data_IF_330393555837
#
_entry.id   IF_330393555837
#
_cell.length_a   1.000
_cell.length_b   1.000
_cell.length_c   1.000
_cell.angle_alpha   90.00
_cell.angle_beta   90.00
_cell.angle_gamma   90.00
#
_symmetry.space_group_name_H-M   'P 1'
#
loop_
_entity.id
_entity.type
_entity.pdbx_description
1 polymer ?
#
# COMPACT_ATOMS: atom_id res chain seq x y z
N UNK A 1 33.74 34.23 -19.55
CA UNK A 1 32.65 35.21 -20.36
C UNK A 1 31.67 34.34 -20.80
N UNK A 2 30.98 33.44 -20.17
CA UNK A 2 29.86 32.70 -20.33
C UNK A 2 28.20 33.18 -19.61
N UNK A 3 26.98 33.47 -20.60
CA UNK A 3 25.97 33.98 -20.28
C UNK A 3 24.98 32.89 -19.77
N UNK A 4 24.73 33.46 -18.29
CA UNK A 4 23.90 32.95 -17.69
C UNK A 4 22.25 32.85 -18.60
N UNK A 5 21.55 32.64 -18.86
CA UNK A 5 20.31 32.87 -19.38
C UNK A 5 18.95 32.52 -18.14
N UNK A 6 18.68 33.85 -17.70
CA UNK A 6 17.52 33.54 -16.61
C UNK A 6 16.15 33.11 -17.76
N UNK A 7 15.43 32.34 -17.11
CA UNK A 7 14.20 31.94 -17.50
C UNK A 7 13.50 32.13 -16.46
N UNK A 8 12.91 33.88 -16.19
CA UNK A 8 11.87 33.64 -15.44
C UNK A 8 10.50 33.36 -15.95
N UNK A 9 9.80 32.61 -14.99
CA UNK A 9 8.14 31.73 -15.16
C UNK A 9 7.14 32.75 -14.71
N UNK A 10 6.99 33.53 -15.15
CA UNK A 10 5.48 34.64 -14.99
C UNK A 10 4.19 33.89 -15.40
N UNK A 11 3.57 33.38 -15.58
CA UNK A 11 2.40 33.63 -16.21
C UNK A 11 0.71 33.10 -15.15
N UNK A 12 0.37 34.60 -14.69
CA UNK A 12 -0.58 34.71 -14.68
C UNK A 12 -2.08 34.21 -15.51
N UNK A 13 -3.44 33.19 -14.76
CA UNK A 13 -4.32 33.19 -15.55
C UNK A 13 -5.48 32.83 -14.47
N UNK A 14 -6.37 33.70 -14.40
CA UNK A 14 -7.42 34.74 -13.90
C UNK A 14 -8.56 33.78 -14.62
N UNK A 15 -9.20 33.28 -13.88
CA UNK A 15 -10.79 33.30 -14.34
C UNK A 15 -11.42 31.26 -14.12
N UNK A 16 -12.99 31.86 -14.09
CA UNK A 16 -14.06 32.75 -13.85
C UNK A 16 -15.51 31.95 -12.79
N UNK A 17 -15.94 33.10 -12.04
CA UNK A 17 -16.94 32.58 -10.88
C UNK A 17 -18.05 31.77 -11.95
N UNK A 18 -18.58 30.95 -11.12
CA UNK A 18 -19.61 30.06 -11.28
C UNK A 18 -20.45 29.51 -9.62
N UNK A 19 -21.19 30.76 -9.75
CA UNK A 19 -23.06 30.67 -9.44
C UNK A 19 -23.21 30.05 -8.57
N UNK A 20 -23.41 30.83 -7.72
CA UNK A 20 -24.31 30.47 -6.06
C UNK A 20 -25.92 30.18 -6.68
N UNK A 21 -26.14 28.65 -6.83
CA UNK A 21 -27.17 28.57 -6.95
C UNK A 21 -28.07 28.14 -5.52
N UNK A 22 -28.70 29.13 -5.18
CA UNK A 22 -30.12 29.62 -4.29
C UNK A 22 -30.98 28.16 -4.91
N UNK A 23 -31.55 27.31 -3.97
CA UNK A 23 -32.72 26.92 -3.38
C UNK A 23 -32.81 25.98 -2.77
N UNK A 24 -33.37 26.01 -1.18
CA UNK A 24 -34.59 26.52 -1.28
C UNK A 24 -35.47 25.12 -0.74
N UNK A 25 -35.91 24.80 1.01
CA UNK A 25 -36.65 24.26 1.06
C UNK A 25 -36.96 24.31 2.88
N UNK A 26 -37.53 25.46 3.15
CA UNK A 26 -38.29 25.51 4.60
C UNK A 26 -39.18 24.60 4.42
N UNK A 27 -38.93 23.52 5.55
CA UNK A 27 -40.40 22.65 5.88
C UNK A 27 -39.62 22.32 7.23
N UNK A 28 -40.33 22.88 8.82
CA UNK A 28 -41.46 23.23 9.02
C UNK A 28 -41.97 22.27 9.30
N UNK A 29 -41.77 21.94 10.36
CA UNK A 29 -42.53 20.54 11.20
C UNK A 29 -41.82 20.83 12.46
N UNK A 30 -42.65 21.14 13.29
CA UNK A 30 -42.87 21.51 15.27
C UNK A 30 -43.70 20.24 15.43
N UNK A 31 -42.79 19.46 16.01
CA UNK A 31 -43.38 18.67 17.05
C UNK A 31 -43.37 18.40 18.49
N UNK A 32 -44.54 19.41 18.69
CA UNK A 32 -44.61 19.16 20.35
C UNK A 32 -44.62 17.90 21.32
N UNK A 33 -43.13 17.66 21.57
CA UNK A 33 -43.16 16.55 22.87
C UNK A 33 -43.28 16.86 24.72
N UNK A 34 -43.94 16.48 24.89
CA UNK A 34 -44.69 15.94 25.92
C UNK A 34 -43.29 15.93 27.05
N UNK A 35 -42.93 16.94 28.13
CA UNK A 35 -42.51 16.78 29.21
C UNK A 35 -42.59 15.63 30.07
N UNK A 36 -42.19 13.80 29.78
CA UNK A 36 -42.49 13.02 30.93
C UNK A 36 -41.78 13.26 32.04
N UNK A 37 -41.31 13.77 33.23
CA UNK A 37 -40.62 13.70 34.46
C UNK A 37 -40.18 12.61 34.47
N UNK A 38 -39.00 11.12 34.06
CA UNK A 38 -38.46 10.27 34.39
C UNK A 38 -37.35 10.00 34.94
N UNK A 39 -37.39 9.67 36.53
CA UNK A 39 -35.74 9.47 37.32
C UNK A 39 -34.82 8.95 36.53
N UNK A 40 -33.93 9.48 35.72
CA UNK A 40 -32.69 8.99 35.00
C UNK A 40 -31.74 8.27 36.08
N UNK A 41 -32.05 7.13 36.04
CA UNK A 41 -30.98 5.95 36.49
C UNK A 41 -29.79 6.46 35.68
N UNK A 42 -28.56 7.04 36.62
CA UNK A 42 -27.42 7.11 35.60
C UNK A 42 -26.74 5.42 35.59
N UNK A 43 -27.21 4.72 34.41
CA UNK A 43 -26.56 3.71 34.48
C UNK A 43 -24.56 4.29 33.98
N UNK A 44 -23.92 3.61 34.84
CA UNK A 44 -22.86 4.14 34.84
C UNK A 44 -22.43 3.38 33.24
N UNK A 45 -22.32 3.72 32.20
CA UNK A 45 -21.57 3.26 30.63
C UNK A 45 -19.91 2.65 31.45
N UNK A 46 -19.44 2.08 31.17
CA UNK A 46 -17.95 1.43 31.64
C UNK A 46 -17.52 2.15 30.25
N UNK A 47 -16.38 2.59 31.21
CA UNK A 47 -15.87 3.40 30.04
C UNK A 47 -15.39 2.84 28.55
N UNK A 48 -15.79 3.42 27.36
CA UNK A 48 -15.19 2.68 26.26
C UNK A 48 -13.78 2.53 26.07
N UNK A 49 -13.08 1.18 25.74
CA UNK A 49 -12.04 0.66 26.15
C UNK A 49 -10.98 1.45 24.97
N UNK A 50 -10.00 1.66 25.51
CA UNK A 50 -9.20 2.74 24.85
C UNK A 50 -9.00 2.37 23.24
N UNK A 51 -9.69 3.25 22.60
CA UNK A 51 -9.28 3.00 21.04
C UNK A 51 -7.87 2.79 21.18
N UNK A 52 -7.06 1.33 20.73
CA UNK A 52 -6.07 1.46 20.40
C UNK A 52 -5.71 2.38 19.09
N UNK A 53 -5.17 3.23 19.46
CA UNK A 53 -4.64 4.11 18.23
C UNK A 53 -3.21 3.35 17.64
N UNK A 54 -3.68 2.15 17.02
CA UNK A 54 -3.39 1.86 15.66
C UNK A 54 -3.47 2.63 15.02
N UNK A 55 -1.67 3.33 14.60
CA UNK A 55 -1.31 4.00 13.78
C UNK A 55 -0.11 3.30 13.09
N UNK A 56 -1.49 2.53 11.85
CA UNK A 56 -1.76 2.23 10.46
C UNK A 56 -0.91 2.56 9.75
N UNK A 57 0.41 3.27 9.65
CA UNK A 57 0.71 4.15 8.68
C UNK A 57 2.22 2.89 8.74
N UNK A 58 2.15 2.62 7.21
CA UNK A 58 3.66 1.94 7.11
C UNK A 58 4.11 3.12 6.25
N UNK A 59 5.08 3.20 6.17
CA UNK A 59 6.20 3.88 5.13
C UNK A 59 6.04 5.58 4.95
N UNK A 60 5.36 6.07 6.18
CA UNK A 60 4.79 7.33 6.06
C UNK A 60 3.59 7.12 5.08
N UNK A 61 2.62 6.04 4.92
CA UNK A 61 1.09 5.92 4.08
C UNK A 61 0.05 5.62 4.98
N UNK A 62 -0.78 6.67 5.28
CA UNK A 62 -1.82 6.45 6.52
C UNK A 62 -2.86 5.02 5.54
N UNK A 63 -3.27 4.34 6.24
CA UNK A 63 -4.46 3.06 5.90
C UNK A 63 -5.66 3.79 6.13
N UNK A 64 -6.19 4.06 4.35
CA UNK A 64 -7.58 4.41 4.49
C UNK A 64 -8.74 2.71 4.03
N UNK A 65 -9.27 2.28 4.88
CA UNK A 65 -10.57 1.15 4.26
C UNK A 65 -11.79 1.43 4.66
N UNK A 66 -12.11 3.05 4.35
CA UNK A 66 -13.24 3.50 3.60
C UNK A 66 -12.99 3.30 1.98
N UNK A 67 -12.10 4.31 1.81
CA UNK A 67 -11.94 3.87 0.22
C UNK A 67 -11.38 2.82 -0.12
N UNK A 68 -10.83 1.90 0.44
CA UNK A 68 -10.20 0.84 -0.10
C UNK A 68 -10.42 -0.58 1.24
N UNK A 69 -11.67 -0.86 0.96
CA UNK A 69 -12.08 -2.12 1.54
C UNK A 69 -10.90 -3.21 1.24
N UNK A 70 -11.05 -4.06 2.57
CA UNK A 70 -9.86 -5.33 2.79
C UNK A 70 -10.17 -6.14 3.25
N UNK A 71 -12.22 -6.11 3.67
CA UNK A 71 -12.66 -7.59 4.24
C UNK A 71 -12.87 -9.08 3.85
N UNK A 72 -13.16 -9.15 2.15
CA UNK A 72 -13.27 -10.01 1.53
C UNK A 72 -11.80 -10.00 0.44
N UNK A 73 -11.45 -11.12 -0.02
CA UNK A 73 -10.42 -11.39 -0.94
C UNK A 73 -10.92 -9.96 -2.35
N UNK A 74 -11.95 -10.34 -2.81
CA UNK A 74 -12.69 -10.00 -3.93
C UNK A 74 -12.71 -8.08 -3.57
N UNK A 75 -13.23 -7.85 -2.66
CA UNK A 75 -12.87 -6.02 -1.97
C UNK A 75 -11.18 -5.81 -1.87
N UNK A 76 -10.51 -6.72 -1.88
CA UNK A 76 -8.85 -6.54 -1.62
C UNK A 76 -8.55 -6.35 -2.92
N UNK A 77 -9.24 -7.12 -4.08
CA UNK A 77 -8.82 -6.87 -5.47
C UNK A 77 -9.20 -5.56 -6.26
N UNK A 78 -10.75 -5.15 -5.57
CA UNK A 78 -11.25 -4.25 -6.04
C UNK A 78 -10.35 -3.21 -5.54
N UNK A 79 -9.95 -2.51 -4.29
CA UNK A 79 -9.19 -1.73 -3.74
C UNK A 79 -7.90 -1.64 -4.30
N UNK A 80 -7.53 -2.91 -4.96
CA UNK A 80 -5.91 -2.72 -5.76
C UNK A 80 -6.01 -2.13 -6.95
N UNK A 81 -7.14 -2.41 -8.08
CA UNK A 81 -7.57 -1.56 -9.31
C UNK A 81 -7.63 -0.25 -9.17
N UNK A 82 -8.42 -0.13 -7.91
CA UNK A 82 -9.00 1.42 -7.37
C UNK A 82 -7.48 2.02 -7.27
N UNK A 83 -7.16 1.88 -6.61
CA UNK A 83 -5.94 2.61 -6.63
C UNK A 83 -4.80 2.55 -7.57
N UNK A 84 -4.60 1.34 -8.33
CA UNK A 84 -3.86 1.90 -9.70
C UNK A 84 -4.37 3.05 -10.68
N UNK A 85 -5.60 3.03 -10.80
CA UNK A 85 -6.32 3.66 -11.34
C UNK A 85 -6.18 5.07 -10.99
N UNK A 86 -6.38 5.43 -9.40
CA UNK A 86 -6.07 6.80 -9.05
C UNK A 86 -4.46 6.97 -8.76
N UNK A 87 -3.25 6.09 -9.75
CA UNK A 87 -1.62 6.27 -9.61
C UNK A 87 -1.31 6.27 -8.10
N UNK A 88 -2.06 5.68 -7.09
CA UNK A 88 -2.21 5.71 -5.82
C UNK A 88 -1.04 4.57 -5.50
N UNK A 89 0.12 3.59 -6.59
CA UNK A 89 1.06 3.21 -6.59
C UNK A 89 2.06 2.61 -5.16
N UNK A 90 2.00 3.46 -4.10
CA UNK A 90 2.79 3.81 -3.03
C UNK A 90 1.77 3.12 -1.81
N UNK A 91 0.75 3.26 -2.18
CA UNK A 91 -0.65 3.07 -1.00
C UNK A 91 -1.17 1.10 -1.53
N UNK A 92 -0.73 0.90 -2.89
CA UNK A 92 -0.91 -0.58 -2.94
C UNK A 92 0.66 -1.20 -2.84
N UNK A 93 1.44 -1.14 -2.73
CA UNK A 93 2.71 -1.57 -2.67
C UNK A 93 2.35 -1.68 -0.46
N UNK A 94 2.05 -1.06 0.04
CA UNK A 94 2.39 -0.12 1.28
C UNK A 94 1.61 -1.48 1.78
N UNK A 95 -0.32 -1.21 1.57
CA UNK A 95 -1.28 -1.98 1.99
C UNK A 95 -2.11 -2.65 1.52
N UNK A 96 -2.07 -3.28 -0.01
CA UNK A 96 -2.41 -4.12 -0.43
C UNK A 96 -1.85 -5.51 -1.06
N UNK A 97 -0.48 -5.32 -0.69
CA UNK A 97 0.48 -6.42 -1.16
C UNK A 97 0.73 -7.03 0.52
N UNK A 98 1.18 -8.43 0.62
CA UNK A 98 1.39 -9.23 1.73
C UNK A 98 2.49 -8.53 2.41
N UNK A 99 2.57 -7.62 3.42
CA UNK A 99 2.91 -7.11 4.36
C UNK A 99 4.91 -7.96 5.07
N UNK A 100 4.68 -8.96 4.61
CA UNK A 100 5.96 -9.98 4.94
C UNK A 100 6.73 -9.97 2.91
N UNK A 101 6.43 -9.79 1.98
CA UNK A 101 6.76 -10.20 1.03
C UNK A 101 7.57 -9.01 0.73
N UNK A 102 6.91 -8.01 1.01
CA UNK A 102 7.19 -6.51 1.05
C UNK A 102 8.58 -6.33 1.95
N UNK A 103 8.25 -6.29 2.90
CA UNK A 103 9.19 -5.73 3.84
C UNK A 103 10.95 -7.18 3.46
N UNK A 104 10.71 -8.49 3.24
CA UNK A 104 11.74 -8.81 2.80
C UNK A 104 12.27 -8.03 1.19
N UNK A 105 11.76 -7.93 0.80
CA UNK A 105 12.10 -6.96 -0.47
C UNK A 105 12.83 -5.60 -0.46
N UNK A 106 12.30 -5.18 0.96
CA UNK A 106 12.82 -3.37 1.30
C UNK A 106 13.99 -3.62 1.72
N UNK A 107 14.37 -4.99 3.19
CA UNK A 107 15.27 -5.31 3.48
C UNK A 107 16.35 -5.59 2.71
N UNK A 108 16.05 -6.63 1.55
CA UNK A 108 17.27 -6.86 0.47
C UNK A 108 17.91 -5.42 0.01
N UNK A 109 16.77 -4.55 -0.55
CA UNK A 109 17.22 -3.59 -1.54
C UNK A 109 17.55 -2.23 -0.42
N UNK A 110 17.25 -2.53 0.78
CA UNK A 110 17.90 -1.45 1.44
C UNK A 110 19.63 -0.80 1.69
N UNK A 111 20.14 -2.61 1.61
CA UNK A 111 21.16 -2.40 1.49
C UNK A 111 22.29 -1.72 0.49
N UNK A 112 21.73 -1.72 -0.82
CA UNK A 112 22.24 -1.29 -1.91
C UNK A 112 22.00 0.53 -1.76
N UNK A 113 21.23 1.03 -0.71
CA UNK A 113 21.32 2.42 -0.66
C UNK A 113 21.74 2.98 0.70
N UNK A 114 22.03 2.30 1.41
CA UNK A 114 22.55 2.56 2.59
C UNK A 114 23.86 3.76 2.71
N UNK A 115 25.10 3.84 2.01
CA UNK A 115 25.97 4.51 1.46
C UNK A 115 25.41 5.89 1.19
N UNK A 116 24.16 5.97 0.24
CA UNK A 116 23.36 7.21 -0.20
C UNK A 116 22.72 7.87 1.50
N UNK A 117 22.08 7.22 1.60
CA UNK A 117 21.24 7.51 2.98
C UNK A 117 21.83 7.76 4.22
N UNK A 118 23.39 7.20 3.90
CA UNK A 118 24.36 7.82 5.13
C UNK A 118 25.04 9.14 4.44
N UNK A 119 25.17 9.22 3.36
CA UNK A 119 25.84 10.81 2.91
C UNK A 119 24.50 11.87 3.19
N UNK A 120 23.36 11.68 2.67
CA UNK A 120 22.21 12.38 2.90
C UNK A 120 22.53 13.07 4.36
N UNK A 121 22.22 12.08 5.56
CA UNK A 121 21.95 12.45 6.90
C UNK A 121 23.37 12.85 7.85
N UNK A 122 24.05 13.01 6.68
CA UNK A 122 25.99 13.45 7.16
C UNK A 122 25.56 15.10 6.69
N UNK A 123 24.94 15.10 5.37
CA UNK A 123 24.48 16.39 4.72
C UNK A 123 23.75 17.44 5.75
N UNK A 124 22.53 16.69 6.29
CA UNK A 124 21.58 16.96 6.82
C UNK A 124 21.95 17.67 8.34
N UNK A 125 23.05 16.59 9.25
CA UNK A 125 23.72 17.18 10.16
C UNK A 125 24.37 18.43 10.00
N UNK A 126 25.43 18.90 9.03
CA UNK A 126 26.20 19.95 8.61
C UNK A 126 25.22 20.94 8.47
N UNK A 127 23.75 20.98 7.71
CA UNK A 127 22.85 21.82 7.77
C UNK A 127 22.17 22.21 9.02
N UNK A 128 22.07 21.54 9.73
CA UNK A 128 21.53 21.96 10.97
C UNK A 128 22.75 22.39 11.90
N UNK A 129 23.99 22.33 11.84
CA UNK A 129 24.91 23.42 12.58
C UNK A 129 25.23 24.15 12.18
N UNK A 130 24.93 24.65 10.62
CA UNK A 130 25.07 25.87 10.08
C UNK A 130 23.87 26.87 10.87
N UNK A 131 22.65 26.23 10.90
CA UNK A 131 21.38 26.39 11.23
C UNK A 131 21.33 27.22 12.31
N UNK A 132 20.70 28.46 13.00
CA UNK A 132 21.44 29.02 13.88
C UNK A 132 19.80 28.49 14.92
N UNK A 133 18.73 28.29 14.06
CA UNK A 133 17.20 27.62 14.71
C UNK A 133 16.80 26.60 14.99
N UNK A 134 16.55 26.13 15.99
CA UNK A 134 16.27 24.40 16.09
C UNK A 134 14.99 24.45 15.94
N UNK A 135 14.52 24.43 14.79
CA UNK A 135 13.20 24.03 14.05
C UNK A 135 13.03 22.30 13.91
N UNK A 136 13.70 21.81 13.70
CA UNK A 136 13.93 20.27 13.62
C UNK A 136 14.48 19.54 14.90
N UNK A 137 13.74 18.27 15.25
CA UNK A 137 14.85 17.38 15.86
C UNK A 137 16.34 16.75 15.68
N UNK A 138 17.32 17.33 16.51
CA UNK A 138 18.17 16.92 16.09
C UNK A 138 19.16 15.74 15.96
N UNK A 139 19.71 15.17 14.80
CA UNK A 139 20.06 13.95 14.28
C UNK A 139 20.99 13.17 15.84
N UNK A 140 20.62 12.12 16.30
CA UNK A 140 21.25 11.26 17.28
C UNK A 140 22.75 11.90 17.36
N UNK A 141 23.16 11.46 17.87
CA UNK A 141 24.74 11.37 18.28
C UNK A 141 25.17 10.12 18.54
N UNK A 142 24.34 9.22 19.05
CA UNK A 142 24.73 7.71 19.46
C UNK A 142 24.99 6.83 18.16
N UNK A 143 26.32 6.16 18.21
CA UNK A 143 26.54 5.51 17.11
C UNK A 143 25.37 4.50 16.42
N UNK A 144 24.53 3.86 17.88
CA UNK A 144 23.65 2.65 17.50
C UNK A 144 22.05 3.48 16.66
N UNK A 145 21.51 4.44 17.50
CA UNK A 145 20.65 5.31 16.63
C UNK A 145 20.87 5.72 15.23
N UNK A 146 22.02 6.40 14.94
CA UNK A 146 22.85 6.75 13.86
C UNK A 146 22.43 5.64 12.57
N UNK A 147 22.70 4.16 12.99
CA UNK A 147 23.04 3.14 12.02
C UNK A 147 21.66 2.60 12.25
N UNK A 148 20.48 2.92 12.63
CA UNK A 148 19.04 2.25 12.93
C UNK A 148 18.60 3.61 11.80
N UNK A 149 18.66 5.13 11.63
CA UNK A 149 18.28 5.87 11.02
C UNK A 149 19.28 5.95 9.69
N UNK A 150 19.77 5.52 9.31
CA UNK A 150 20.63 5.19 8.14
C UNK A 150 19.53 4.24 7.62
N UNK A 151 19.79 3.14 8.43
CA UNK A 151 18.94 1.74 7.58
C UNK A 151 17.28 2.19 7.80
N UNK A 152 17.12 3.25 8.65
CA UNK A 152 15.41 3.71 7.87
C UNK A 152 15.38 4.33 6.61
N UNK A 153 16.14 5.13 6.63
CA UNK A 153 16.22 6.10 5.59
C UNK A 153 16.82 5.34 3.96
N UNK A 154 17.54 4.44 4.36
CA UNK A 154 17.63 3.10 3.17
C UNK A 154 16.62 2.63 2.82
N UNK A 155 15.94 1.96 3.87
CA UNK A 155 14.85 1.77 3.51
C UNK A 155 13.40 2.17 3.09
N UNK A 156 13.14 3.70 3.22
CA UNK A 156 12.21 4.35 2.21
C UNK A 156 12.90 4.96 1.17
N UNK A 157 14.29 4.99 0.58
CA UNK A 157 15.01 4.99 -0.72
C UNK A 157 14.15 4.04 -1.53
N UNK A 158 14.70 2.67 -0.75
CA UNK A 158 14.23 1.06 -1.46
C UNK A 158 12.65 1.50 -1.92
N UNK A 159 11.41 1.62 -0.69
CA UNK A 159 10.15 1.80 -0.37
C UNK A 159 10.25 2.83 -2.05
N UNK A 160 10.71 3.53 -2.51
CA UNK A 160 10.42 4.63 -3.44
C UNK A 160 10.80 3.67 -4.71
N UNK A 161 11.73 3.39 -4.86
CA UNK A 161 12.38 2.67 -6.18
C UNK A 161 11.22 1.56 -6.38
N UNK A 162 10.71 0.75 -4.89
CA UNK A 162 9.90 -0.83 -5.36
C UNK A 162 8.26 -0.12 -6.09
N UNK A 163 8.05 1.10 -5.72
CA UNK A 163 6.85 1.92 -5.82
C UNK A 163 7.03 2.17 -7.65
N UNK A 164 8.47 2.61 -7.78
CA UNK A 164 8.49 2.99 -9.42
C UNK A 164 8.64 1.94 -10.41
N UNK A 165 8.81 0.77 -10.17
CA UNK A 165 9.00 -0.31 -10.54
C UNK A 165 7.92 -0.81 -11.26
N UNK A 166 6.70 -1.15 -9.74
CA UNK A 166 5.48 -1.99 -10.04
C UNK A 166 4.91 -0.84 -10.65
N UNK A 167 5.18 0.59 -10.47
CA UNK A 167 4.30 1.33 -11.56
C UNK A 167 4.90 1.28 -12.79
N UNK A 168 6.38 1.36 -13.47
CA UNK A 168 6.95 0.98 -14.63
C UNK A 168 6.47 -0.50 -15.52
N UNK A 169 6.36 -1.45 -14.60
CA UNK A 169 5.67 -2.54 -15.26
C UNK A 169 4.22 -2.69 -15.13
N UNK A 170 3.46 -2.07 -14.17
CA UNK A 170 1.88 -1.82 -14.87
C UNK A 170 1.42 -0.97 -16.34
N UNK A 171 2.68 -0.02 -16.13
CA UNK A 171 2.53 0.82 -17.65
C UNK A 171 3.31 0.11 -18.93
N UNK A 172 3.73 -0.81 -18.46
CA UNK A 172 4.30 -1.68 -19.94
C UNK A 172 3.61 -2.59 -20.26
N UNK A 173 3.09 -3.90 -19.53
CA UNK A 173 1.97 -4.51 -19.13
C UNK A 173 0.58 -4.25 -19.31
N UNK A 174 -0.09 -3.28 -19.99
CA UNK A 174 -1.32 -2.97 -19.62
C UNK A 174 -2.49 -4.16 -19.36
N UNK A 175 -1.97 -5.60 -20.33
CA UNK A 175 -2.95 -6.56 -20.14
C UNK A 175 -3.09 -7.04 -19.02
N UNK A 176 -1.44 -6.93 -17.94
CA UNK A 176 -2.34 -7.86 -16.33
C UNK A 176 -3.38 -6.92 -16.06
N UNK A 177 -3.67 -5.66 -16.25
CA UNK A 177 -4.88 -5.05 -15.47
C UNK A 177 -5.92 -5.47 -15.48
N UNK A 178 -6.12 -5.49 -17.22
CA UNK A 178 -7.33 -6.05 -18.17
C UNK A 178 -7.48 -7.57 -17.62
N UNK A 179 -6.61 -8.40 -16.96
CA UNK A 179 -6.70 -10.01 -16.58
C UNK A 179 -7.04 -9.82 -15.05
N UNK A 180 -7.02 -8.72 -14.69
CA UNK A 180 -7.00 -8.45 -13.09
C UNK A 180 -8.85 -8.31 -12.94
N UNK A 181 -9.18 -7.18 -14.01
CA UNK A 181 -10.77 -7.03 -14.24
C UNK A 181 -10.72 -7.55 -14.88
N UNK A 182 -11.30 -8.55 -15.23
CA UNK A 182 -11.56 -9.75 -16.04
C UNK A 182 -11.40 -11.22 -14.86
N UNK A 183 -11.16 -11.12 -13.60
CA UNK A 183 -11.50 -11.80 -12.41
C UNK A 183 -11.44 -11.45 -11.35
N UNK A 184 -11.85 -10.37 -11.38
CA UNK A 184 -12.60 -9.19 -10.03
C UNK A 184 -14.40 -9.54 -11.32
N UNK A 185 -14.43 -9.68 -12.24
CA UNK A 185 -15.75 -9.52 -12.89
C UNK A 185 -16.59 -10.58 -12.90
N UNK A 186 -15.77 -11.44 -13.25
CA UNK A 186 -16.17 -13.11 -13.60
C UNK A 186 -15.08 -14.35 -12.86
N UNK A 187 -14.44 -13.93 -12.17
CA UNK A 187 -13.26 -14.97 -11.52
C UNK A 187 -13.90 -15.35 -10.31
N UNK A 188 -13.20 -17.03 -10.30
CA UNK A 188 -13.95 -17.92 -9.24
C UNK A 188 -12.89 -17.52 -8.35
N UNK A 189 -12.91 -17.49 -6.95
CA UNK A 189 -12.46 -17.38 -5.79
C UNK A 189 -12.72 -18.74 -4.78
N UNK A 190 -11.79 -19.38 -4.86
CA UNK A 190 -11.68 -21.21 -4.59
C UNK A 190 -10.54 -21.07 -3.14
N UNK A 191 -11.32 -21.61 -1.77
CA UNK A 191 -10.51 -21.34 -0.68
C UNK A 191 -8.98 -22.59 -0.96
N UNK A 192 -8.09 -22.33 -0.59
CA UNK A 192 -6.69 -22.83 -0.62
C UNK A 192 -6.08 -23.02 0.95
N UNK A 193 -4.95 -23.88 1.62
CA UNK A 193 -4.92 -24.26 2.66
C UNK A 193 -4.35 -23.23 3.57
N UNK A 194 -3.73 -22.01 2.26
CA UNK A 194 -2.87 -20.79 2.82
C UNK A 194 -3.82 -19.87 2.48
N UNK A 195 -4.98 -19.28 1.96
CA UNK A 195 -5.54 -18.56 2.01
C UNK A 195 -6.61 -18.66 0.20
N UNK A 196 -6.92 -17.51 -0.30
CA UNK A 196 -7.93 -17.77 -1.57
C UNK A 196 -7.29 -17.86 -2.63
N UNK A 197 -7.86 -18.44 -3.76
CA UNK A 197 -7.05 -18.14 -5.04
C UNK A 197 -8.05 -17.61 -6.11
N UNK A 198 -7.73 -17.00 -6.78
CA UNK A 198 -8.77 -16.22 -7.80
C UNK A 198 -8.44 -16.55 -9.20
N UNK A 199 -9.24 -17.28 -9.84
CA UNK A 199 -8.77 -17.08 -11.21
C UNK A 199 -9.87 -17.25 -12.08
N UNK A 200 -9.43 -16.91 -13.28
CA UNK A 200 -10.70 -17.06 -14.71
C UNK A 200 -10.33 -17.86 -15.94
N UNK A 201 -11.17 -18.82 -16.77
CA UNK A 201 -10.74 -19.50 -17.56
C UNK A 201 -9.98 -18.85 -18.64
N UNK A 202 -10.34 -18.07 -19.09
CA UNK A 202 -9.70 -16.66 -20.27
C UNK A 202 -8.29 -16.09 -19.63
N UNK A 203 -7.82 -16.39 -18.92
CA UNK A 203 -6.77 -16.15 -18.08
C UNK A 203 -5.80 -17.39 -17.85
N UNK A 204 -4.70 -17.51 -18.99
CA UNK A 204 -3.97 -18.62 -19.28
C UNK A 204 -3.16 -18.42 -18.11
N UNK A 205 -2.56 -17.92 -17.68
CA UNK A 205 -1.19 -17.75 -16.62
C UNK A 205 -2.01 -17.06 -15.68
N UNK A 206 -2.84 -16.19 -15.15
CA UNK A 206 -3.33 -15.32 -14.21
C UNK A 206 -4.30 -15.87 -12.68
N UNK A 207 -3.71 -16.35 -12.02
CA UNK A 207 -4.39 -16.63 -11.00
C UNK A 207 -3.96 -15.72 -10.23
N UNK A 208 -4.70 -14.93 -9.07
CA UNK A 208 -4.12 -14.55 -8.04
C UNK A 208 -4.36 -14.90 -6.84
N UNK A 209 -3.60 -14.73 -6.20
CA UNK A 209 -3.38 -15.38 -4.30
C UNK A 209 -3.61 -14.23 -3.52
N UNK A 210 -4.90 -14.71 -2.69
CA UNK A 210 -4.82 -13.92 -1.23
C UNK A 210 -4.79 -14.47 -0.27
N UNK A 211 -4.06 -13.89 0.77
CA UNK A 211 -3.80 -13.93 2.57
C UNK A 211 -4.22 -12.99 2.69
N UNK A 212 -5.32 -13.56 3.88
CA UNK A 212 -5.47 -13.21 4.75
C UNK A 212 -4.67 -12.95 6.70
N UNK A 213 -4.70 -11.53 6.88
CA UNK A 213 -4.09 -11.38 8.17
C UNK A 213 -4.17 -10.39 8.86
N UNK A 214 -4.99 -10.90 10.33
CA UNK A 214 -6.27 -10.29 10.80
C UNK A 214 -7.16 -10.30 10.39
N UNK A 215 -8.15 -9.06 10.28
CA UNK A 215 -9.28 -8.63 9.41
C UNK A 215 -9.57 -8.44 8.04
N UNK A 216 -7.97 -8.21 6.91
CA UNK A 216 -7.67 -7.86 6.28
C UNK A 216 -7.14 -9.33 4.93
N UNK A 217 -7.74 -8.57 3.88
CA UNK A 217 -6.86 -9.53 2.75
C UNK A 217 -6.18 -8.70 2.47
N UNK A 218 -4.75 -9.68 1.68
CA UNK A 218 -3.52 -9.03 0.97
C UNK A 218 -3.54 -9.84 -0.42
N UNK A 219 -2.72 -9.31 -1.44
CA UNK A 219 -2.58 -10.04 -2.72
C UNK A 219 -1.42 -10.60 -2.73
N UNK A 220 -1.12 -11.45 -2.28
CA UNK A 220 -0.10 -12.23 -1.94
C UNK A 220 0.90 -12.87 -3.47
N UNK A 221 2.45 -12.27 -3.77
CA UNK A 221 2.85 -12.75 -4.90
C UNK A 221 3.46 -14.09 -4.79
N UNK A 222 2.92 -15.15 -4.70
CA UNK A 222 3.28 -16.35 -5.36
C UNK A 222 2.60 -16.75 -6.43
N UNK A 223 3.69 -17.41 -7.40
CA UNK A 223 3.73 -18.20 -8.36
C UNK A 223 2.90 -19.26 -7.90
N UNK A 224 2.23 -20.14 -9.02
CA UNK A 224 2.15 -21.57 -8.52
C UNK A 224 3.25 -21.49 -8.83
N UNK A 225 4.03 -22.91 -7.80
CA UNK A 225 5.11 -23.55 -7.74
C UNK A 225 4.28 -24.42 -9.14
N UNK A 226 4.75 -24.42 -9.76
CA UNK A 226 4.56 -25.35 -11.29
C UNK A 226 4.83 -26.69 -10.62
N UNK A 227 3.37 -27.37 -10.84
CA UNK A 227 3.21 -28.60 -9.80
C UNK A 227 4.43 -29.80 -10.07
N UNK A 228 5.29 -29.88 -9.32
CA UNK A 228 7.05 -30.61 -9.35
C UNK A 228 6.37 -31.62 -10.24
N UNK A 229 7.05 -31.55 -11.89
CA UNK A 229 6.56 -32.65 -12.74
C UNK A 229 6.81 -33.81 -12.06
N UNK A 230 5.51 -34.65 -12.09
CA UNK A 230 4.73 -35.67 -11.22
C UNK A 230 6.17 -36.73 -11.59
N UNK A 231 6.55 -37.22 -10.48
CA UNK A 231 8.08 -37.40 -10.21
C UNK A 231 8.31 -38.65 -11.60
N UNK A 232 9.26 -38.31 -12.34
CA UNK A 232 9.77 -38.87 -13.75
C UNK A 232 9.45 -40.20 -13.52
N UNK A 233 8.44 -41.02 -13.78
CA UNK A 233 7.98 -42.47 -13.70
C UNK A 233 9.60 -42.88 -14.21
N UNK A 234 10.06 -43.81 -13.13
CA UNK A 234 11.49 -44.45 -13.44
C UNK A 234 11.44 -45.70 -14.53
N UNK A 235 11.46 -44.95 -15.57
CA UNK A 235 11.83 -45.90 -16.98
C UNK A 235 12.89 -46.66 -16.07
N UNK A 236 11.65 -48.53 -16.30
CA UNK A 236 12.61 -49.57 -15.71
C UNK A 236 13.26 -49.70 -16.67
N UNK A 237 14.68 -49.75 -16.18
CA UNK A 237 16.06 -49.22 -16.07
C UNK A 237 16.51 -51.28 -17.68
N UNK A 238 16.46 -51.12 -18.68
CA UNK A 238 16.67 -52.48 -19.16
C UNK A 238 17.63 -53.27 -18.60
N UNK A 239 17.47 -53.94 -17.69
CA UNK A 239 18.61 -54.88 -17.43
C UNK A 239 18.19 -56.25 -17.86
N UNK A 240 19.57 -56.42 -18.35
CA UNK A 240 19.91 -57.92 -18.71
C UNK A 240 19.38 -58.92 -19.67
N UNK A 241 19.50 -58.60 -20.85
CA UNK A 241 19.25 -59.75 -21.82
C UNK A 241 21.18 -60.29 -22.03
N UNK A 242 21.29 -60.44 -21.47
CA UNK A 242 22.21 -61.90 -21.24
C UNK A 242 22.11 -62.95 -21.79
N UNK A 243 22.70 -63.50 -23.34
CA UNK A 243 23.03 -64.47 -24.18
C UNK A 243 24.42 -65.19 -23.97
#
# INVERSE_FOLDING_TARGET
MLWMRACSWTNARTGPDSDLGRLGRCFGNIVLFLLGLAPLAVVAQPPPPPAAKVDDQRYGIRLNLRLYPQDTPKAALQSLLTAIEKKQYAYAVAHLLDPATVDARLSDRAMLFLDRAEKELRQERLRQQKTLVPSEPRLPAEPQQWKELVLQRAREHAFRELVQQVQQRLEAEPHILRSLAKILAAGQFTDTANGVKASHPEVLDGAVYFRQIGPRWFIDNRREDSPSPPPASKEPSPKDKED
#
